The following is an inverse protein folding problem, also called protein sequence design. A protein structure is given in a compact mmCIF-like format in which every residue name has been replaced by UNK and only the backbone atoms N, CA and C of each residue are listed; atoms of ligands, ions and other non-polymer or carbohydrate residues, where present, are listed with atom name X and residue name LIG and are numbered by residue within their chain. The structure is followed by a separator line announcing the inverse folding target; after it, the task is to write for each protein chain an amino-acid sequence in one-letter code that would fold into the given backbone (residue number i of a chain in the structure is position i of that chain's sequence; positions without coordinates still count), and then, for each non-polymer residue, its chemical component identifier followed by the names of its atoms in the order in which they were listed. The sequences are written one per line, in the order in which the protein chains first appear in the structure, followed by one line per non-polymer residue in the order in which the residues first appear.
data_IF_665871102011
#
_entry.id   IF_665871102011
#
_cell.length_a   1.000
_cell.length_b   1.000
_cell.length_c   1.000
_cell.angle_alpha   90.00
_cell.angle_beta   90.00
_cell.angle_gamma   90.00
#
_symmetry.space_group_name_H-M   'P 1'
#
loop_
_entity.id
_entity.type
_entity.pdbx_description
1 polymer ?
#
# COMPACT_ATOMS: atom_id res chain seq x y z
N UNK A 1 -58.23 -6.10 2.28
CA UNK A 1 -56.99 -5.89 3.09
C UNK A 1 -55.58 -5.13 2.31
N UNK A 2 -55.19 -4.30 2.12
CA UNK A 2 -54.12 -4.01 1.22
C UNK A 2 -54.01 -3.36 2.17
N UNK A 3 -52.15 -3.94 2.52
CA UNK A 3 -51.37 -3.45 3.00
C UNK A 3 -50.13 -3.83 2.17
N UNK A 4 -49.03 -2.35 2.12
CA UNK A 4 -47.69 -2.22 1.67
C UNK A 4 -46.87 -2.03 0.83
N UNK A 5 -47.77 -0.83 -0.14
CA UNK A 5 -46.53 -0.78 -0.74
C UNK A 5 -46.04 0.72 -1.05
N UNK A 6 -45.66 0.73 0.04
CA UNK A 6 -45.02 2.59 0.77
C UNK A 6 -43.45 2.78 0.80
N UNK A 7 -42.84 1.64 1.11
CA UNK A 7 -41.39 2.36 1.43
C UNK A 7 -40.57 1.99 0.55
N UNK A 8 -40.43 1.23 -0.49
CA UNK A 8 -38.92 1.73 -1.51
C UNK A 8 -39.13 2.54 -2.23
N UNK A 9 -39.72 3.61 -2.19
CA UNK A 9 -39.83 4.75 -2.80
C UNK A 9 -38.90 5.86 -2.67
N UNK A 10 -37.98 5.93 -1.61
CA UNK A 10 -37.41 7.09 -0.41
C UNK A 10 -35.58 6.58 -1.38
N UNK A 11 -35.91 6.34 -2.05
CA UNK A 11 -34.44 6.07 -3.04
C UNK A 11 -34.63 7.15 -4.18
N UNK A 12 -35.74 8.04 -4.35
CA UNK A 12 -36.02 8.89 -5.59
C UNK A 12 -35.37 9.93 -5.77
N UNK A 13 -34.41 9.63 -6.37
CA UNK A 13 -33.36 10.78 -6.89
C UNK A 13 -33.15 12.05 -6.58
N UNK A 14 -33.00 12.57 -5.36
CA UNK A 14 -33.04 13.90 -5.40
C UNK A 14 -32.18 14.92 -6.32
N UNK A 15 -32.84 15.78 -6.89
CA UNK A 15 -32.36 16.19 -8.40
C UNK A 15 -31.19 17.09 -7.18
N UNK A 16 -29.86 17.06 -7.95
CA UNK A 16 -28.67 18.14 -7.09
C UNK A 16 -28.63 19.35 -7.02
N UNK A 17 -29.90 19.79 -7.57
CA UNK A 17 -30.58 21.12 -7.32
C UNK A 17 -31.35 21.10 -5.79
N UNK A 18 -31.41 20.19 -5.29
CA UNK A 18 -32.28 20.40 -4.10
C UNK A 18 -31.19 19.75 -2.83
N UNK A 19 -30.05 20.04 -2.70
CA UNK A 19 -29.00 19.74 -2.18
C UNK A 19 -28.49 21.33 -1.36
N UNK A 20 -28.42 21.20 -0.34
CA UNK A 20 -28.23 22.13 0.93
C UNK A 20 -26.46 22.40 0.63
N UNK A 21 -26.35 23.58 0.97
CA UNK A 21 -24.43 23.85 0.71
C UNK A 21 -24.25 23.11 1.60
N UNK A 22 -23.97 22.73 2.82
CA UNK A 22 -23.39 21.62 3.28
C UNK A 22 -23.00 20.22 2.75
N UNK A 23 -24.59 20.24 1.99
CA UNK A 23 -24.51 18.48 1.13
C UNK A 23 -23.52 18.70 -0.28
N UNK A 24 -23.51 19.75 -0.63
CA UNK A 24 -22.71 19.98 -1.51
C UNK A 24 -20.90 19.93 -1.12
N UNK A 25 -20.74 20.57 -0.15
CA UNK A 25 -19.20 20.60 0.70
C UNK A 25 -18.89 19.40 0.83
N UNK A 26 -19.56 18.51 1.57
CA UNK A 26 -19.89 17.07 1.78
C UNK A 26 -18.95 16.04 0.60
N UNK A 27 -19.87 16.07 -0.42
CA UNK A 27 -20.06 15.62 -1.39
C UNK A 27 -18.32 16.02 -2.25
N UNK A 28 -18.38 16.84 -2.31
CA UNK A 28 -16.76 17.61 -2.47
C UNK A 28 -16.15 16.87 -1.99
N UNK A 29 -15.98 16.96 -0.16
CA UNK A 29 -14.43 16.47 0.45
C UNK A 29 -14.66 14.97 0.11
N UNK A 30 -15.97 14.06 0.03
CA UNK A 30 -16.20 12.61 -0.10
C UNK A 30 -15.19 12.15 -1.39
N UNK A 31 -15.61 13.27 -2.72
CA UNK A 31 -15.01 13.12 -3.73
C UNK A 31 -13.37 12.82 -3.63
N UNK A 32 -12.94 14.28 -3.02
CA UNK A 32 -11.24 14.09 -2.98
C UNK A 32 -10.59 13.11 -2.50
N UNK A 33 -11.20 12.75 -1.44
CA UNK A 33 -10.89 11.18 -0.38
C UNK A 33 -10.76 10.49 -1.20
N UNK A 34 -11.75 10.12 -2.25
CA UNK A 34 -12.29 9.06 -3.27
C UNK A 34 -11.13 9.29 -4.04
N UNK A 35 -10.96 10.35 -5.15
CA UNK A 35 -9.94 10.68 -5.79
C UNK A 35 -8.24 10.66 -5.54
N UNK A 36 -8.04 10.59 -4.30
CA UNK A 36 -6.52 10.57 -3.91
C UNK A 36 -6.41 9.24 -3.63
N UNK A 37 -7.25 8.01 -2.86
CA UNK A 37 -7.38 6.84 -2.34
C UNK A 37 -7.27 5.85 -3.55
N UNK A 38 -8.16 6.31 -4.68
CA UNK A 38 -8.01 6.01 -5.83
C UNK A 38 -6.61 6.17 -7.08
N UNK A 39 -6.01 7.49 -6.81
CA UNK A 39 -4.75 7.42 -7.07
C UNK A 39 -3.62 6.72 -7.05
N UNK A 40 -3.26 6.22 -5.75
CA UNK A 40 -2.68 5.59 -4.33
C UNK A 40 -3.05 4.49 -5.08
N UNK A 41 -4.08 3.76 -5.12
CA UNK A 41 -4.27 2.44 -5.30
C UNK A 41 -4.31 2.08 -6.65
N UNK A 42 -3.98 3.33 -7.73
CA UNK A 42 -3.52 3.12 -8.87
C UNK A 42 -1.94 3.03 -8.68
N UNK A 43 -1.39 3.58 -8.40
CA UNK A 43 0.20 3.63 -8.17
C UNK A 43 0.61 2.39 -7.39
N UNK A 44 -0.02 2.12 -6.28
CA UNK A 44 0.22 0.63 -5.99
C UNK A 44 -0.21 -0.26 -7.00
N UNK A 45 -0.89 -0.17 -7.51
CA UNK A 45 -1.61 -1.44 -8.21
C UNK A 45 -0.24 -1.86 -9.68
N UNK A 46 0.46 -0.68 -9.90
CA UNK A 46 1.42 -0.35 -10.90
C UNK A 46 2.62 -0.89 -10.59
N UNK A 47 3.50 -0.58 -9.32
CA UNK A 47 4.42 -1.06 -8.17
C UNK A 47 4.31 -2.39 -8.31
N UNK A 48 3.11 -3.28 -7.63
CA UNK A 48 2.86 -4.06 -8.23
C UNK A 48 2.41 -5.02 -9.19
N UNK A 49 2.24 -4.89 -9.94
CA UNK A 49 2.59 -5.08 -11.29
C UNK A 49 4.23 -5.25 -12.08
N UNK A 50 4.59 -4.40 -11.60
CA UNK A 50 6.01 -4.33 -12.05
C UNK A 50 7.18 -5.18 -11.14
N UNK A 51 6.56 -5.52 -9.84
CA UNK A 51 7.32 -6.25 -9.45
C UNK A 51 7.00 -7.84 -9.20
N UNK A 52 5.88 -7.94 -9.70
CA UNK A 52 5.85 -9.45 -10.29
C UNK A 52 5.91 -9.78 -11.71
N UNK A 53 6.81 -9.14 -12.31
CA UNK A 53 7.71 -9.52 -13.14
C UNK A 53 9.32 -9.36 -13.07
N UNK A 54 9.20 -8.88 -12.40
CA UNK A 54 10.76 -9.34 -11.65
C UNK A 54 11.00 -10.91 -10.93
N UNK A 55 12.44 -10.95 -11.42
CA UNK A 55 12.75 -12.46 -11.43
C UNK A 55 12.65 -12.89 -9.94
N UNK A 56 12.45 -14.52 -9.95
CA UNK A 56 12.56 -15.34 -8.50
C UNK A 56 13.76 -14.89 -7.88
N UNK A 57 13.94 -14.62 -6.70
CA UNK A 57 15.60 -15.04 -5.70
C UNK A 57 16.04 -16.15 -5.96
N UNK A 58 17.51 -16.15 -6.83
CA UNK A 58 18.20 -16.72 -6.73
C UNK A 58 18.74 -18.18 -5.12
N UNK A 59 18.91 -19.08 -5.75
CA UNK A 59 19.69 -20.19 -4.19
C UNK A 59 20.08 -19.53 -3.16
N UNK A 60 20.97 -18.75 -3.92
CA UNK A 60 21.99 -17.99 -3.04
C UNK A 60 21.63 -16.96 -2.22
N UNK A 61 20.76 -15.84 -2.46
CA UNK A 61 20.15 -15.15 -1.88
C UNK A 61 19.06 -15.62 -1.19
N UNK A 62 18.61 -16.27 -1.38
CA UNK A 62 17.07 -16.69 -0.52
C UNK A 62 17.81 -17.83 0.47
N UNK A 63 19.18 -18.39 0.37
CA UNK A 63 19.73 -19.12 1.72
C UNK A 63 20.46 -18.16 2.24
N UNK A 64 21.11 -17.06 2.10
CA UNK A 64 21.56 -15.61 2.44
C UNK A 64 20.44 -15.29 3.65
N UNK A 65 19.32 -14.93 2.94
CA UNK A 65 18.10 -14.66 4.04
C UNK A 65 17.77 -15.42 4.95
N UNK A 66 17.51 -16.23 4.70
CA UNK A 66 17.15 -17.23 5.57
C UNK A 66 18.20 -17.20 6.86
N UNK A 67 19.31 -17.55 6.47
CA UNK A 67 20.72 -17.74 7.43
C UNK A 67 20.53 -16.34 8.37
N UNK A 68 20.25 -14.91 7.81
CA UNK A 68 19.85 -13.59 8.33
C UNK A 68 18.94 -13.92 9.33
N UNK A 69 17.84 -14.05 8.93
CA UNK A 69 16.68 -14.94 9.66
C UNK A 69 16.71 -15.17 10.86
N UNK A 70 17.81 -16.42 10.98
CA UNK A 70 17.49 -17.77 12.17
C UNK A 70 19.05 -16.85 12.72
N UNK A 71 19.77 -15.97 12.54
CA UNK A 71 20.60 -15.28 12.99
C UNK A 71 20.53 -14.34 13.84
N UNK A 72 19.41 -13.43 14.11
CA UNK A 72 18.77 -12.39 14.24
C UNK A 72 17.44 -12.75 15.13
N UNK A 73 16.84 -13.54 15.02
CA UNK A 73 15.47 -14.45 15.33
C UNK A 73 14.35 -13.51 14.47
N UNK A 74 14.48 -12.90 13.54
CA UNK A 74 13.62 -12.52 12.48
C UNK A 74 12.42 -13.18 11.61
N UNK A 75 11.26 -12.63 11.40
CA UNK A 75 10.56 -13.39 10.63
C UNK A 75 10.61 -14.05 9.35
N UNK A 76 10.97 -15.50 8.60
CA UNK A 76 11.14 -15.36 7.67
C UNK A 76 10.74 -14.84 6.45
N UNK A 77 11.40 -14.20 5.38
CA UNK A 77 10.95 -13.63 4.52
C UNK A 77 10.56 -14.75 3.48
N UNK A 78 9.56 -15.38 3.20
CA UNK A 78 8.65 -16.29 1.67
C UNK A 78 8.63 -15.61 0.52
N UNK A 79 8.77 -13.99 0.42
CA UNK A 79 8.51 -13.46 -1.14
C UNK A 79 9.44 -12.55 -1.60
N UNK A 80 10.40 -12.95 -2.44
CA UNK A 80 11.51 -12.58 -2.26
C UNK A 80 11.76 -12.10 -4.24
N UNK A 81 11.86 -10.95 -4.71
CA UNK A 81 11.95 -10.64 -6.01
C UNK A 81 13.08 -9.50 -6.52
N UNK A 82 13.84 -10.44 -7.46
CA UNK A 82 15.22 -9.67 -8.34
C UNK A 82 14.13 -8.40 -9.13
N UNK A 83 14.40 -7.05 -9.28
CA UNK A 83 13.99 -6.28 -10.14
C UNK A 83 15.21 -5.70 -10.70
N UNK A 84 14.85 -4.99 -12.40
CA UNK A 84 15.60 -4.25 -12.37
C UNK A 84 15.02 -2.81 -12.03
N UNK A 85 16.14 -1.94 -12.55
CA UNK A 85 15.23 -0.21 -11.94
C UNK A 85 15.39 0.27 -11.13
N UNK A 86 15.63 -0.21 -10.36
CA UNK A 86 15.70 0.24 -8.84
C UNK A 86 17.16 -0.03 -7.88
N UNK A 87 17.44 1.34 -7.20
CA UNK A 87 18.75 1.02 -7.04
C UNK A 87 18.83 0.77 -5.16
N UNK A 88 17.51 0.78 -4.29
CA UNK A 88 18.01 0.11 -3.14
C UNK A 88 16.69 -0.80 -3.01
N UNK A 89 17.24 -2.25 -2.56
CA UNK A 89 16.22 -3.04 -1.46
C UNK A 89 15.04 -2.34 -1.46
N UNK A 90 13.76 -2.45 -0.79
CA UNK A 90 12.58 -2.24 -0.15
C UNK A 90 11.91 -3.29 -0.41
N UNK A 91 10.51 -3.28 0.99
CA UNK A 91 9.61 -3.98 1.40
C UNK A 91 8.88 -3.15 0.89
N UNK A 92 7.31 -4.24 0.09
CA UNK A 92 6.33 -4.21 -0.89
C UNK A 92 4.87 -5.32 -0.52
N UNK A 93 3.58 -4.56 0.06
CA UNK A 93 2.89 -4.94 0.55
C UNK A 93 2.60 -5.75 2.15
N UNK A 94 1.13 -5.00 2.42
CA UNK A 94 0.86 -4.91 3.63
C UNK A 94 0.72 -6.25 4.48
N UNK A 95 0.16 -7.09 3.60
CA UNK A 95 -0.54 -8.38 3.87
C UNK A 95 0.56 -9.68 3.45
N UNK A 96 1.18 -9.66 2.68
CA UNK A 96 1.98 -10.72 2.20
C UNK A 96 2.64 -9.45 1.31
N UNK A 97 3.82 -9.33 2.64
CA UNK A 97 5.00 -8.52 1.92
C UNK A 97 6.10 -8.90 1.08
N UNK A 98 5.70 -7.99 -0.12
CA UNK A 98 7.76 -8.63 -0.38
C UNK A 98 9.17 -7.90 -0.83
N UNK A 99 9.71 -8.81 -0.39
CA UNK A 99 11.20 -8.06 -0.21
C UNK A 99 11.65 -8.10 -1.84
N UNK A 100 11.75 -6.71 -2.33
CA UNK A 100 12.58 -6.22 -3.61
C UNK A 100 13.82 -5.98 -3.39
N UNK A 101 14.82 -6.82 -4.28
CA UNK A 101 16.03 -6.74 -4.34
C UNK A 101 16.53 -5.92 -5.84
N UNK A 102 17.37 -5.22 -5.85
CA UNK A 102 17.82 -4.50 -6.85
C UNK A 102 18.68 -5.83 -7.57
N UNK A 103 18.47 -5.99 -9.05
CA UNK A 103 19.56 -6.85 -10.05
C UNK A 103 21.11 -6.58 -9.16
N UNK A 104 21.40 -5.44 -9.65
CA UNK A 104 22.86 -4.81 -9.37
C UNK A 104 23.14 -5.88 -7.97
N UNK A 105 21.96 -6.01 -7.11
CA UNK A 105 22.74 -6.45 -5.59
C UNK A 105 22.31 -7.47 -4.95
N UNK A 106 22.00 -8.77 -6.26
CA UNK A 106 21.47 -9.54 -5.82
C UNK A 106 22.16 -10.31 -5.43
N UNK A 107 23.66 -11.04 -5.85
CA UNK A 107 24.84 -11.53 -5.58
C UNK A 107 25.64 -10.99 -4.66
N UNK A 108 25.53 -9.61 -4.27
CA UNK A 108 26.46 -8.77 -3.20
C UNK A 108 26.30 -8.12 -1.81
N UNK A 109 24.59 -8.25 -2.21
CA UNK A 109 24.08 -7.40 -1.49
C UNK A 109 24.32 -8.15 0.29
N UNK A 110 24.42 -7.12 1.12
CA UNK A 110 25.26 -7.21 2.37
C UNK A 110 24.06 -7.93 3.62
N UNK A 111 24.97 -8.49 4.58
CA UNK A 111 24.37 -8.79 5.49
C UNK A 111 23.29 -7.29 6.50
N UNK A 112 23.75 -6.88 6.48
CA UNK A 112 23.35 -5.39 7.08
C UNK A 112 22.14 -4.71 6.36
N UNK A 113 22.36 -4.90 5.08
CA UNK A 113 20.93 -4.31 4.46
C UNK A 113 20.15 -5.42 4.43
N UNK A 114 20.22 -6.09 4.57
CA UNK A 114 18.95 -7.31 4.63
C UNK A 114 18.27 -7.32 6.13
N UNK A 115 19.24 -7.30 6.83
CA UNK A 115 18.67 -7.11 8.26
C UNK A 115 17.59 -5.65 8.57
N UNK A 116 18.49 -4.81 8.09
CA UNK A 116 17.75 -3.76 7.85
C UNK A 116 16.47 -3.87 7.29
N UNK A 117 16.08 -4.76 6.44
CA UNK A 117 15.12 -4.55 5.74
C UNK A 117 14.06 -5.40 6.31
N UNK A 118 14.52 -5.94 6.58
CA UNK A 118 13.86 -7.83 7.58
C UNK A 118 13.19 -7.25 8.99
N UNK A 119 14.27 -5.79 9.78
CA UNK A 119 13.57 -5.30 10.97
C UNK A 119 12.27 -4.47 10.48
N UNK A 120 12.06 -3.44 9.72
CA UNK A 120 10.79 -2.76 9.00
C UNK A 120 10.03 -3.89 8.98
N UNK A 121 9.96 -5.37 8.21
CA UNK A 121 9.26 -6.23 8.38
C UNK A 121 8.58 -7.16 9.85
N UNK A 122 9.47 -7.17 10.95
CA UNK A 122 9.45 -7.15 12.09
C UNK A 122 8.14 -6.14 12.67
N UNK A 123 8.36 -4.87 12.27
CA UNK A 123 8.03 -3.32 13.09
C UNK A 123 6.82 -3.12 11.98
N UNK A 124 6.33 -3.96 11.24
CA UNK A 124 5.15 -3.84 10.69
C UNK A 124 5.25 -2.41 10.26
N UNK A 125 6.33 -1.61 9.87
CA UNK A 125 6.57 -0.15 9.18
C UNK A 125 5.46 -0.06 8.04
N UNK A 126 5.40 -1.31 7.25
CA UNK A 126 4.37 -1.19 5.53
C UNK A 126 3.03 -0.20 6.12
N UNK A 127 2.43 -1.23 7.34
CA UNK A 127 0.67 -0.99 7.93
C UNK A 127 1.33 0.72 8.79
N UNK A 128 2.39 0.93 9.07
CA UNK A 128 1.95 2.82 9.44
C UNK A 128 2.14 3.34 8.12
N UNK A 129 3.13 3.19 7.35
CA UNK A 129 3.17 3.72 5.65
C UNK A 129 1.28 4.13 5.41
N UNK A 130 1.06 2.96 5.72
CA UNK A 130 -0.40 2.72 5.07
C UNK A 130 -1.64 3.79 5.91
N UNK A 131 -1.36 3.67 6.84
CA UNK A 131 -2.10 4.67 7.69
C UNK A 131 -1.90 6.00 8.08
N UNK A 132 -0.52 6.33 7.71
CA UNK A 132 -0.64 7.87 7.47
C UNK A 132 -0.75 8.01 6.18
N UNK A 133 -0.65 7.61 4.94
CA UNK A 133 -1.60 7.51 3.66
C UNK A 133 -3.04 8.06 3.41
N UNK A 134 -3.42 7.05 4.40
CA UNK A 134 -4.97 7.02 4.68
C UNK A 134 -5.17 8.44 5.47
N UNK A 135 -4.41 8.85 6.66
CA UNK A 135 -4.60 9.98 7.16
C UNK A 135 -4.55 11.05 6.25
N UNK A 136 -3.46 11.17 5.04
CA UNK A 136 -3.44 12.19 4.10
C UNK A 136 -4.70 12.24 3.68
N UNK A 137 -5.05 10.86 2.80
CA UNK A 137 -6.19 11.27 2.05
C UNK A 137 -7.19 12.01 2.66
N UNK A 138 -8.21 11.66 3.99
CA UNK A 138 -8.84 11.91 4.78
C UNK A 138 -8.50 13.50 5.01
N UNK A 139 -7.46 14.01 4.93
CA UNK A 139 -6.73 15.52 4.85
C UNK A 139 -6.18 16.32 3.52
N UNK A 140 -7.10 15.70 2.81
CA UNK A 140 -6.84 15.79 1.08
C UNK A 140 -6.08 17.63 1.03
N UNK A 141 -7.20 18.04 1.33
CA UNK A 141 -7.32 19.87 1.54
C UNK A 141 -6.52 20.36 2.06
N UNK A 142 -5.38 19.72 3.26
CA UNK A 142 -4.76 20.40 4.03
C UNK A 142 -3.29 20.03 3.71
N UNK A 143 -2.57 21.37 2.84
CA UNK A 143 -1.14 21.27 2.62
C UNK A 143 -0.05 20.36 3.66
N UNK A 144 -0.22 21.05 5.24
CA UNK A 144 0.59 20.69 5.62
C UNK A 144 0.87 18.97 6.13
N UNK A 145 -0.32 18.41 5.82
CA UNK A 145 0.02 16.79 5.91
C UNK A 145 0.73 15.98 5.06
N UNK A 146 0.68 16.68 3.79
CA UNK A 146 2.14 16.02 2.74
C UNK A 146 3.16 16.59 2.79
N UNK A 147 3.67 17.18 4.14
CA UNK A 147 5.31 17.43 5.16
C UNK A 147 5.04 16.45 6.21
N UNK A 148 4.82 15.40 6.31
CA UNK A 148 5.06 14.21 7.10
C UNK A 148 5.52 12.64 6.34
#
# INVERSE_FOLDING_TARGET
FGMGGGEISLLKKMPFSAWSLTDRLFAVYLAGVAAVLLYDALLYAGLRLEIRKGAAATPSLREKIRKTAEKYDLPAQKSVRICTGIETPFLCGMVRPILVVPESMAETIDEKVLLHEMLHLKHHDVLVHFLLHLLQALNWFNPFVYWL
#
